data_IF_630712062603
#
_entry.id   IF_630712062603
#
_cell.length_a   1.000
_cell.length_b   1.000
_cell.length_c   1.000
_cell.angle_alpha   90.00
_cell.angle_beta   90.00
_cell.angle_gamma   90.00
#
_symmetry.space_group_name_H-M   'P 1'
#
loop_
_entity.id
_entity.type
_entity.pdbx_description
1 polymer ?
#
# COMPACT_ATOMS: atom_id res chain seq x y z
N UNK A 1 -8.78 -20.88 21.48
CA UNK A 1 -9.33 -20.10 21.02
C UNK A 1 -8.19 -18.77 20.58
N UNK A 2 -8.25 -17.95 19.51
CA UNK A 2 -7.25 -17.36 19.49
C UNK A 2 -8.01 -16.00 19.28
N UNK A 3 -7.21 -14.58 19.64
CA UNK A 3 -7.76 -13.18 19.96
C UNK A 3 -7.28 -12.21 18.99
N UNK A 4 -7.87 -11.28 18.34
CA UNK A 4 -7.54 -10.44 17.71
C UNK A 4 -7.51 -9.36 18.18
N UNK A 5 -5.67 -8.43 18.23
CA UNK A 5 -5.38 -7.43 18.84
C UNK A 5 -5.60 -6.48 17.63
N UNK A 6 -5.86 -4.97 18.19
CA UNK A 6 -5.91 -4.30 17.97
C UNK A 6 -5.31 -2.62 18.53
N UNK A 7 -4.39 -1.73 17.56
CA UNK A 7 -3.69 -0.74 17.86
C UNK A 7 -3.50 0.40 17.03
N UNK A 8 -4.07 1.85 18.22
CA UNK A 8 -4.81 2.87 17.14
C UNK A 8 -3.89 4.15 18.10
N UNK A 9 -2.99 4.56 16.76
CA UNK A 9 -2.73 6.11 17.06
C UNK A 9 -3.48 6.85 17.70
N UNK A 10 -2.92 8.36 18.22
CA UNK A 10 -3.84 9.40 18.71
C UNK A 10 -4.73 9.82 17.77
N UNK A 11 -5.18 9.94 16.65
CA UNK A 11 -5.87 10.31 15.59
C UNK A 11 -6.96 9.00 15.10
N UNK A 12 -6.90 7.81 16.33
CA UNK A 12 -7.76 6.62 16.01
C UNK A 12 -7.61 5.92 14.94
N UNK A 13 -6.05 5.68 14.07
CA UNK A 13 -5.52 5.39 13.00
C UNK A 13 -5.44 3.94 13.56
N UNK A 14 -5.39 2.75 13.27
CA UNK A 14 -5.13 1.22 13.40
C UNK A 14 -3.59 1.66 12.89
N UNK A 15 -2.95 1.07 13.59
CA UNK A 15 -1.41 1.23 13.41
C UNK A 15 -0.53 -0.36 13.55
N UNK A 16 -0.90 -1.27 14.15
CA UNK A 16 -1.07 -2.66 14.44
C UNK A 16 -2.31 -3.72 14.48
N UNK A 17 -2.63 -4.48 13.74
CA UNK A 17 -3.53 -5.59 13.91
C UNK A 17 -2.84 -7.03 14.28
N UNK A 18 -3.02 -7.86 15.22
CA UNK A 18 -2.45 -9.36 15.32
C UNK A 18 -3.93 -9.98 14.93
N UNK A 19 -3.71 -11.21 14.41
CA UNK A 19 -4.64 -11.91 13.84
C UNK A 19 -4.87 -13.02 15.05
N UNK A 20 -5.09 -13.76 14.76
CA UNK A 20 -6.03 -15.27 16.13
C UNK A 20 -4.75 -16.27 15.73
N UNK A 21 -3.60 -16.40 14.69
CA UNK A 21 -2.46 -17.06 14.58
C UNK A 21 -1.28 -16.22 15.10
N UNK A 22 -1.64 -14.99 15.50
CA UNK A 22 -0.31 -14.04 16.27
C UNK A 22 0.52 -13.84 15.10
N UNK A 23 0.04 -13.65 14.07
CA UNK A 23 0.45 -12.65 13.04
C UNK A 23 0.31 -11.07 12.78
N UNK A 24 1.04 -10.36 12.71
CA UNK A 24 0.85 -8.78 13.47
C UNK A 24 1.15 -7.95 12.19
N UNK A 25 0.32 -7.31 11.50
CA UNK A 25 0.04 -6.21 10.56
C UNK A 25 0.54 -4.70 11.01
N UNK A 26 1.47 -4.67 10.59
CA UNK A 26 1.56 -2.77 10.84
C UNK A 26 1.61 -1.77 9.59
N UNK A 27 1.07 -0.66 10.06
CA UNK A 27 0.48 0.38 9.14
C UNK A 27 1.46 1.49 9.58
N UNK A 28 1.46 2.45 8.95
CA UNK A 28 2.33 4.01 8.99
C UNK A 28 1.20 4.38 7.80
N UNK A 29 1.46 5.69 9.06
CA UNK A 29 0.08 7.13 8.16
C UNK A 29 1.06 8.43 7.44
N UNK A 30 0.88 9.49 6.73
CA UNK A 30 1.38 10.50 6.49
C UNK A 30 0.49 11.28 7.45
N UNK A 31 1.09 12.61 7.75
CA UNK A 31 0.60 13.80 8.18
C UNK A 31 -1.02 13.79 7.86
N UNK A 32 -1.14 13.58 6.47
CA UNK A 32 -2.71 13.99 5.84
C UNK A 32 -3.28 12.71 6.34
N UNK A 33 -2.74 11.67 6.67
CA UNK A 33 -3.52 10.71 7.56
C UNK A 33 -3.75 9.18 6.43
N UNK A 34 -3.21 9.59 5.07
CA UNK A 34 -2.98 8.49 3.90
C UNK A 34 -2.01 7.63 4.28
N UNK A 35 -2.02 6.40 4.14
CA UNK A 35 -1.16 4.99 4.59
C UNK A 35 -0.44 5.03 3.69
N UNK A 36 1.18 5.18 4.14
CA UNK A 36 2.40 5.27 3.49
C UNK A 36 3.14 3.46 3.32
N UNK A 37 2.67 2.98 4.35
CA UNK A 37 3.37 1.55 4.41
C UNK A 37 2.53 0.85 5.32
N UNK A 38 2.41 -0.90 4.88
CA UNK A 38 1.89 -1.53 5.09
C UNK A 38 2.88 -3.09 5.43
N UNK A 39 3.17 -3.63 6.89
CA UNK A 39 3.50 -4.64 6.70
C UNK A 39 3.50 -6.00 7.45
N UNK A 40 2.87 -6.69 6.79
CA UNK A 40 2.49 -7.97 6.96
C UNK A 40 3.28 -9.02 6.71
N UNK A 41 3.14 -10.63 6.98
CA UNK A 41 3.98 -11.74 7.26
C UNK A 41 4.53 -11.78 5.68
N UNK A 42 3.69 -11.49 4.66
CA UNK A 42 4.17 -11.68 3.29
C UNK A 42 5.00 -10.52 2.91
N UNK A 43 5.26 -9.48 3.74
CA UNK A 43 6.24 -8.63 2.86
C UNK A 43 5.80 -7.23 3.10
N UNK A 44 6.54 -6.25 2.71
CA UNK A 44 6.52 -4.62 2.80
C UNK A 44 5.56 -4.42 1.87
N UNK A 45 4.18 -3.47 1.71
CA UNK A 45 3.86 -2.90 0.44
C UNK A 45 4.18 -1.30 1.25
N UNK A 46 4.24 -0.09 0.41
CA UNK A 46 4.52 1.27 0.27
C UNK A 46 3.41 1.92 -0.40
N UNK A 47 3.39 3.34 -0.17
CA UNK A 47 2.54 4.04 -0.97
C UNK A 47 2.78 5.48 -1.04
N UNK A 48 3.53 6.38 -2.43
CA UNK A 48 4.09 7.39 -2.62
C UNK A 48 3.00 8.18 -2.89
N UNK A 49 3.01 9.58 -2.24
CA UNK A 49 1.60 10.26 -3.13
C UNK A 49 1.91 11.76 -3.40
N UNK A 50 1.01 12.41 -4.16
CA UNK A 50 1.09 13.66 -4.39
C UNK A 50 2.97 13.94 -5.39
N UNK A 51 3.20 13.26 -5.99
CA UNK A 51 4.50 13.63 -6.91
C UNK A 51 3.58 13.10 -8.57
N UNK A 52 2.76 13.47 -9.13
CA UNK A 52 2.19 13.60 -10.36
C UNK A 52 1.56 15.12 -10.21
N UNK A 53 0.96 15.34 -11.10
CA UNK A 53 0.24 17.21 -11.24
C UNK A 53 -0.91 16.92 -11.43
N UNK A 54 -1.38 15.78 -11.95
CA UNK A 54 -2.74 15.73 -12.19
C UNK A 54 -3.39 14.86 -10.87
N UNK A 55 -2.36 14.01 -9.91
CA UNK A 55 -2.75 13.50 -8.85
C UNK A 55 -2.46 13.79 -7.83
N UNK A 56 -3.32 15.14 -7.63
CA UNK A 56 -2.88 15.20 -5.90
C UNK A 56 -3.85 14.71 -4.66
N UNK A 57 -3.48 14.35 -3.86
CA UNK A 57 -4.38 13.37 -2.83
C UNK A 57 -4.66 12.11 -3.61
N UNK A 58 -3.76 11.34 -4.50
CA UNK A 58 -4.16 10.06 -4.84
C UNK A 58 -2.74 9.59 -4.86
N UNK A 59 -2.04 7.97 -4.78
CA UNK A 59 -0.86 7.67 -5.13
C UNK A 59 -0.41 7.51 -6.07
N UNK A 60 0.96 8.14 -6.29
CA UNK A 60 1.56 8.14 -7.50
C UNK A 60 2.95 6.74 -8.07
N UNK A 61 2.65 5.83 -6.73
CA UNK A 61 3.34 5.14 -6.79
C UNK A 61 3.16 3.76 -5.83
N UNK A 62 3.21 2.53 -5.99
CA UNK A 62 2.85 1.97 -5.06
C UNK A 62 3.95 0.65 -5.48
N UNK A 63 4.45 -0.25 -4.11
CA UNK A 63 5.67 -0.73 -4.02
C UNK A 63 4.90 -2.47 -3.13
N UNK A 64 4.92 -3.41 -3.31
CA UNK A 64 4.45 -4.21 -2.93
C UNK A 64 5.89 -5.76 -2.87
N UNK A 65 5.46 -6.46 -1.37
CA UNK A 65 6.33 -7.60 -1.62
C UNK A 65 6.89 -8.10 -3.39
N UNK A 66 8.48 -8.71 -2.78
CA UNK A 66 8.63 -9.54 -4.27
C UNK A 66 9.39 -8.27 -5.25
N UNK A 67 9.48 -6.35 -5.41
CA UNK A 67 10.04 -5.98 -6.19
C UNK A 67 8.70 -5.64 -7.29
N UNK A 68 6.76 -5.89 -6.54
CA UNK A 68 6.05 -5.29 -7.00
C UNK A 68 6.64 -3.95 -7.30
N UNK A 69 6.12 -2.87 -8.04
CA UNK A 69 6.19 -1.72 -8.35
C UNK A 69 4.95 -1.11 -9.27
N UNK A 70 4.44 -0.74 -8.99
CA UNK A 70 3.14 0.13 -9.92
C UNK A 70 3.24 1.38 -9.89
N UNK A 71 3.50 2.18 -11.05
CA UNK A 71 3.89 3.69 -11.49
C UNK A 71 1.98 4.39 -11.42
N UNK A 72 1.40 5.09 -11.29
CA UNK A 72 0.63 5.51 -11.52
C UNK A 72 0.38 7.22 -12.11
N UNK A 73 -0.30 7.23 -13.52
CA UNK A 73 -0.10 9.11 -13.77
C UNK A 73 -1.82 9.33 -13.91
N UNK A 74 -2.30 10.40 -13.71
CA UNK A 74 -3.63 10.43 -14.09
C UNK A 74 -3.91 11.80 -14.74
N UNK A 75 -5.36 11.65 -15.79
CA UNK A 75 -5.55 12.92 -16.53
C UNK A 75 -6.00 13.97 -15.51
N UNK A 76 -6.68 14.98 -16.59
CA UNK A 76 -7.21 16.02 -15.82
C UNK A 76 -8.16 15.99 -15.33
N UNK A 77 -8.85 14.96 -15.27
CA UNK A 77 -10.13 14.40 -14.63
C UNK A 77 -9.98 13.44 -13.25
N UNK A 78 -8.97 13.32 -12.85
CA UNK A 78 -8.14 12.38 -11.73
C UNK A 78 -8.35 10.72 -12.11
N UNK A 79 -8.43 10.28 -13.49
CA UNK A 79 -8.55 9.07 -13.54
C UNK A 79 -7.47 8.75 -13.67
N UNK A 80 -7.18 7.52 -13.79
CA UNK A 80 -5.85 6.80 -13.75
C UNK A 80 -5.62 6.71 -15.72
N UNK A 81 -4.80 7.87 -15.86
CA UNK A 81 -4.66 7.79 -17.05
C UNK A 81 -2.94 6.92 -17.51
N UNK A 82 -3.56 6.06 -18.56
CA UNK A 82 -3.27 4.99 -19.71
C UNK A 82 -1.76 4.89 -18.87
N UNK A 83 -1.10 3.85 -17.97
CA UNK A 83 0.11 3.80 -17.80
C UNK A 83 1.54 3.37 -18.89
N UNK A 84 1.82 4.97 -19.23
CA UNK A 84 2.78 4.46 -20.01
C UNK A 84 3.86 4.17 -19.25
N UNK A 85 4.76 2.58 -20.11
CA UNK A 85 5.64 1.51 -19.40
C UNK A 85 4.61 0.58 -18.40
N UNK A 86 3.86 -0.16 -18.96
CA UNK A 86 3.61 -1.55 -19.12
C UNK A 86 4.89 -2.39 -18.85
N UNK A 87 6.09 -2.42 -18.39
CA UNK A 87 7.11 -3.16 -18.79
C UNK A 87 6.41 -4.01 -18.17
N UNK A 88 5.83 -4.63 -18.57
CA UNK A 88 5.60 -6.62 -17.58
C UNK A 88 7.50 -6.74 -17.69
N UNK A 89 7.90 -6.38 -16.23
CA UNK A 89 8.57 -7.46 -15.79
C UNK A 89 8.01 -8.40 -15.08
N UNK A 90 7.65 -9.50 -15.51
CA UNK A 90 7.00 -10.67 -15.20
C UNK A 90 8.30 -11.10 -14.14
N UNK A 91 8.36 -10.80 -13.31
CA UNK A 91 9.28 -11.72 -12.42
C UNK A 91 7.92 -12.45 -11.63
N UNK A 92 7.85 -13.74 -11.97
CA UNK A 92 7.19 -15.14 -11.80
C UNK A 92 6.04 -14.56 -10.84
N UNK A 93 5.29 -15.00 -10.97
CA UNK A 93 3.76 -15.76 -10.59
C UNK A 93 4.21 -16.59 -9.34
N UNK A 94 3.53 -16.40 -8.34
CA UNK A 94 3.20 -17.52 -7.19
C UNK A 94 1.65 -17.10 -7.27
N UNK A 95 0.98 -18.12 -8.17
CA UNK A 95 -0.35 -17.82 -7.29
C UNK A 95 -0.36 -18.69 -6.17
N UNK A 96 -1.28 -17.88 -5.36
CA UNK A 96 -1.79 -18.88 -3.92
C UNK A 96 -2.64 -19.55 -4.24
N UNK A 97 -2.40 -21.17 -4.37
CA UNK A 97 -3.43 -22.30 -3.78
C UNK A 97 -2.16 -23.22 -3.15
#
# INVERSE_FOLDING_TARGET
MGTWTYSYNALGKLVSQTDAKGQTSTMVYDKLGRMTQRTEAEGTSTWTYDTKSKGIGKPAVITGPNGYKKELSYDALGRVSSTPNSQWRDIHHHKYL
#
